data_IF_614684340432
#
_entry.id   IF_614684340432
#
_cell.length_a   1.000
_cell.length_b   1.000
_cell.length_c   1.000
_cell.angle_alpha   90.00
_cell.angle_beta   90.00
_cell.angle_gamma   90.00
#
_symmetry.space_group_name_H-M   'P 1'
#
loop_
_entity.id
_entity.type
_entity.pdbx_description
1 polymer ?
#
# COMPACT_ATOMS: atom_id res chain seq x y z
N UNK A 1 37.91 13.78 -59.47
CA UNK A 1 39.17 14.40 -59.81
C UNK A 1 39.91 15.38 -58.62
N UNK A 2 40.27 14.80 -57.81
CA UNK A 2 41.75 15.90 -57.24
C UNK A 2 42.84 15.76 -57.98
N UNK A 3 43.69 16.86 -57.59
CA UNK A 3 44.84 17.37 -56.52
C UNK A 3 44.37 19.05 -55.96
N UNK A 4 45.25 19.25 -55.05
CA UNK A 4 45.98 18.60 -53.79
C UNK A 4 47.46 18.78 -53.82
N UNK A 5 48.12 19.77 -53.06
CA UNK A 5 49.41 19.87 -52.68
C UNK A 5 50.16 21.05 -52.20
N UNK A 6 50.11 22.07 -50.95
CA UNK A 6 50.99 22.01 -49.90
C UNK A 6 52.17 22.56 -50.79
N UNK A 7 52.62 23.54 -49.75
CA UNK A 7 53.52 23.44 -48.85
C UNK A 7 54.04 25.07 -48.23
N UNK A 8 54.55 25.39 -47.52
CA UNK A 8 54.90 25.27 -45.69
C UNK A 8 55.96 25.91 -45.00
N UNK A 9 55.80 27.10 -43.85
CA UNK A 9 56.39 27.26 -42.85
C UNK A 9 55.49 27.79 -41.58
N UNK A 10 55.70 27.12 -40.38
CA UNK A 10 56.55 26.51 -39.80
C UNK A 10 57.10 27.89 -38.64
N UNK A 11 56.69 27.41 -37.20
CA UNK A 11 56.74 27.77 -35.75
C UNK A 11 56.62 26.39 -34.59
N UNK A 12 57.00 26.20 -34.38
CA UNK A 12 56.95 25.37 -32.87
C UNK A 12 57.80 25.73 -31.85
N UNK A 13 58.02 25.49 -30.62
CA UNK A 13 56.37 24.98 -29.69
C UNK A 13 55.98 25.80 -28.25
N UNK A 14 54.95 26.06 -27.55
CA UNK A 14 54.92 26.56 -26.36
C UNK A 14 55.73 25.60 -25.60
N UNK A 15 56.22 26.05 -24.65
CA UNK A 15 56.64 24.97 -23.32
C UNK A 15 55.38 24.25 -22.71
N UNK A 16 55.55 22.85 -22.11
CA UNK A 16 55.14 22.15 -21.09
C UNK A 16 55.46 22.73 -19.80
N UNK A 17 54.55 23.32 -19.00
CA UNK A 17 54.97 23.32 -17.15
C UNK A 17 54.56 22.34 -16.66
N UNK A 18 55.34 21.78 -16.00
CA UNK A 18 55.12 20.51 -15.30
C UNK A 18 54.86 21.04 -14.04
N UNK A 19 53.43 20.70 -13.52
CA UNK A 19 52.54 21.15 -12.27
C UNK A 19 53.27 19.49 -11.20
N UNK A 20 54.38 19.33 -10.61
CA UNK A 20 54.58 18.43 -9.86
C UNK A 20 53.78 18.36 -8.74
N UNK A 21 52.90 16.87 -8.66
CA UNK A 21 52.40 16.98 -7.21
C UNK A 21 53.09 17.01 -6.07
N UNK A 22 52.88 17.83 -5.09
CA UNK A 22 53.24 17.62 -3.73
C UNK A 22 52.52 16.98 -3.02
N UNK A 23 53.02 15.76 -2.60
CA UNK A 23 52.64 14.86 -1.62
C UNK A 23 52.59 15.36 0.06
N UNK A 24 51.57 15.88 0.39
CA UNK A 24 51.56 16.27 2.38
C UNK A 24 51.02 15.09 2.53
N UNK A 25 51.63 15.23 3.93
CA UNK A 25 51.77 13.31 5.01
C UNK A 25 50.03 13.84 5.46
N UNK A 26 49.36 12.42 5.19
CA UNK A 26 47.43 12.11 6.09
C UNK A 26 47.98 12.03 7.21
N UNK A 27 47.71 13.22 8.36
CA UNK A 27 47.72 13.02 9.74
C UNK A 27 46.52 11.48 9.95
N UNK A 28 46.87 10.57 10.36
CA UNK A 28 46.19 9.81 10.50
C UNK A 28 45.33 9.62 12.20
N UNK A 29 43.92 10.34 11.60
CA UNK A 29 42.83 9.88 13.05
C UNK A 29 42.97 8.76 13.65
N UNK A 30 42.97 8.48 14.26
CA UNK A 30 42.37 7.50 14.87
C UNK A 30 40.88 6.96 15.14
N UNK A 31 40.66 6.19 14.07
CA UNK A 31 39.28 5.45 14.22
C UNK A 31 38.43 5.55 15.44
N UNK A 32 37.72 6.19 16.30
CA UNK A 32 37.06 5.77 17.58
C UNK A 32 36.32 4.54 17.14
N UNK A 33 36.37 3.57 17.54
CA UNK A 33 35.35 2.55 17.03
C UNK A 33 34.47 2.44 18.32
N UNK A 34 33.06 2.90 18.40
CA UNK A 34 32.54 2.51 19.31
C UNK A 34 32.04 1.33 19.25
N UNK A 35 32.37 0.52 20.51
CA UNK A 35 32.18 -0.82 20.72
C UNK A 35 30.68 -0.37 21.88
N UNK A 36 29.97 0.36 21.51
CA UNK A 36 28.48 0.39 22.51
C UNK A 36 27.51 -0.27 22.02
N UNK A 37 27.09 -1.45 22.58
CA UNK A 37 25.62 -2.22 21.89
C UNK A 37 24.93 -0.86 21.63
N UNK A 38 24.40 -0.76 20.53
CA UNK A 38 23.00 1.06 20.15
C UNK A 38 21.94 0.13 21.16
N UNK A 39 21.34 0.69 22.79
CA UNK A 39 20.29 0.20 23.04
C UNK A 39 19.20 0.97 23.01
N UNK A 40 18.66 -0.02 21.49
CA UNK A 40 17.16 -0.03 21.20
C UNK A 40 16.28 0.99 22.18
N UNK A 41 16.31 2.18 22.75
CA UNK A 41 15.18 2.97 23.33
C UNK A 41 13.64 2.61 22.75
N UNK A 42 12.64 1.55 23.53
CA UNK A 42 11.96 1.30 22.94
C UNK A 42 11.10 2.34 22.45
N UNK A 43 10.85 2.15 21.17
CA UNK A 43 9.96 3.36 20.23
C UNK A 43 8.71 3.81 20.90
N UNK A 44 8.61 4.63 21.84
CA UNK A 44 7.33 5.22 22.68
C UNK A 44 6.27 5.18 20.88
N UNK A 45 5.22 4.41 21.43
CA UNK A 45 3.69 4.39 20.27
C UNK A 45 3.88 5.66 20.33
N UNK A 46 3.13 5.66 18.76
CA UNK A 46 2.55 6.85 18.07
C UNK A 46 1.19 7.65 18.94
N UNK A 47 0.73 8.97 19.06
CA UNK A 47 -0.47 9.16 19.82
C UNK A 47 -1.36 8.28 18.85
N UNK A 48 -2.86 8.10 19.42
CA UNK A 48 -4.05 8.38 18.56
C UNK A 48 -4.24 9.30 17.61
N UNK A 49 -4.62 8.97 16.36
CA UNK A 49 -5.02 9.56 15.46
C UNK A 49 -6.19 10.66 15.65
N UNK A 50 -6.13 12.06 15.55
CA UNK A 50 -7.40 12.79 15.72
C UNK A 50 -8.48 12.27 15.14
N UNK A 51 -10.12 12.79 15.40
CA UNK A 51 -10.82 12.43 14.46
C UNK A 51 -11.26 13.07 13.29
N UNK A 52 -10.33 14.20 13.19
CA UNK A 52 -10.32 14.75 11.87
C UNK A 52 -8.79 15.11 11.81
N UNK A 53 -8.59 15.43 10.69
CA UNK A 53 -6.67 16.02 9.89
C UNK A 53 -6.43 15.69 8.68
N UNK A 54 -5.41 15.68 8.29
CA UNK A 54 -4.68 15.66 7.38
C UNK A 54 -3.03 14.86 7.20
N UNK A 55 -2.03 14.06 6.88
CA UNK A 55 -1.15 13.53 6.60
C UNK A 55 -0.73 13.56 5.37
N UNK A 56 0.35 14.24 5.34
CA UNK A 56 1.28 13.83 3.73
C UNK A 56 1.46 11.70 3.67
N UNK A 57 1.57 11.59 2.72
CA UNK A 57 1.89 10.22 2.79
C UNK A 57 3.38 9.87 1.97
N UNK A 58 4.17 10.25 3.08
CA UNK A 58 5.58 9.75 2.50
C UNK A 58 5.93 8.25 1.97
N UNK A 59 5.02 7.29 2.11
CA UNK A 59 5.32 5.76 1.69
C UNK A 59 4.85 5.88 0.69
N UNK A 60 4.30 6.69 -0.40
CA UNK A 60 3.48 6.61 -1.26
C UNK A 60 3.87 8.03 -2.53
N UNK A 61 4.30 7.14 -3.77
CA UNK A 61 4.83 8.30 -4.96
C UNK A 61 4.05 7.85 -6.50
N UNK A 62 4.03 9.20 -6.90
CA UNK A 62 3.57 9.33 -8.39
C UNK A 62 4.07 8.58 -9.59
N UNK A 63 3.96 8.25 -10.42
CA UNK A 63 4.16 7.70 -11.96
C UNK A 63 2.89 8.66 -12.85
N UNK A 64 3.52 9.32 -13.64
CA UNK A 64 2.78 9.81 -15.11
C UNK A 64 3.18 8.68 -16.16
N UNK A 65 1.80 8.18 -16.73
CA UNK A 65 1.53 7.91 -17.62
C UNK A 65 0.93 8.28 -18.62
N UNK A 66 1.54 9.26 -19.55
CA UNK A 66 0.56 10.05 -20.48
C UNK A 66 0.88 9.64 -22.12
N UNK A 67 -0.15 9.71 -23.13
CA UNK A 67 0.50 9.28 -24.31
C UNK A 67 -0.92 8.69 -24.94
N UNK A 68 -1.22 8.58 -26.27
CA UNK A 68 -2.13 8.29 -26.63
C UNK A 68 -2.81 6.78 -26.38
N UNK A 69 -1.93 5.76 -26.43
CA UNK A 69 -2.23 4.37 -26.55
C UNK A 69 -2.22 4.28 -24.43
N UNK A 70 -1.57 4.67 -23.63
CA UNK A 70 -2.18 5.01 -22.14
C UNK A 70 -2.99 4.25 -21.38
N UNK A 71 -4.76 5.12 -22.35
CA UNK A 71 -5.41 4.35 -21.37
C UNK A 71 -5.94 2.97 -21.56
N UNK A 72 -5.53 2.67 -22.94
CA UNK A 72 -5.95 1.53 -23.91
C UNK A 72 -4.71 0.33 -22.80
N UNK A 73 -3.67 0.75 -22.53
CA UNK A 73 -2.51 0.03 -21.82
C UNK A 73 -2.92 -0.25 -20.86
N UNK A 74 -3.54 0.51 -19.81
CA UNK A 74 -4.03 0.52 -18.29
C UNK A 74 -5.48 -0.52 -17.97
N UNK A 75 -6.01 -0.18 -19.18
CA UNK A 75 -7.25 -1.35 -19.44
C UNK A 75 -7.15 -2.47 -19.19
N UNK A 76 -5.93 -2.90 -20.02
CA UNK A 76 -5.78 -4.49 -20.25
C UNK A 76 -4.54 -4.78 -18.96
N UNK A 77 -4.01 -4.36 -18.22
CA UNK A 77 -3.03 -4.40 -16.94
C UNK A 77 -3.53 -4.02 -15.19
N UNK A 78 -4.54 -3.19 -15.42
CA UNK A 78 -4.96 -3.10 -14.00
C UNK A 78 -6.24 -4.09 -13.94
N UNK A 79 -6.88 -4.18 -12.40
CA UNK A 79 -7.75 -5.18 -12.09
C UNK A 79 -9.30 -4.26 -12.33
N UNK A 80 -9.30 -2.44 -12.28
CA UNK A 80 -10.35 -1.66 -12.36
C UNK A 80 -10.48 -1.12 -13.34
N UNK A 81 -11.31 -0.87 -14.15
CA UNK A 81 -11.26 0.16 -15.40
C UNK A 81 -11.19 1.73 -15.39
N UNK A 82 -10.58 2.02 -16.39
CA UNK A 82 -10.28 3.46 -16.76
C UNK A 82 -11.12 4.33 -17.24
N UNK A 83 -12.49 3.40 -17.55
CA UNK A 83 -14.20 4.20 -17.52
C UNK A 83 -15.11 3.99 -16.81
N UNK A 84 -15.94 4.72 -16.92
CA UNK A 84 -17.00 4.41 -15.95
C UNK A 84 -17.76 3.83 -16.47
N UNK A 85 -19.53 3.08 -15.64
CA UNK A 85 -20.04 2.32 -16.41
C UNK A 85 -20.82 2.57 -17.69
N UNK A 86 -20.89 4.13 -17.82
CA UNK A 86 -21.49 4.96 -19.04
C UNK A 86 -20.30 4.69 -20.66
N UNK A 87 -19.34 3.82 -20.02
CA UNK A 87 -18.12 3.60 -20.99
C UNK A 87 -17.35 5.20 -21.54
N UNK A 88 -17.57 6.31 -20.27
CA UNK A 88 -17.09 7.55 -20.50
C UNK A 88 -15.62 7.42 -19.66
N UNK A 89 -14.47 8.26 -20.03
CA UNK A 89 -13.40 8.22 -19.17
C UNK A 89 -13.79 8.69 -17.57
N UNK A 90 -13.10 8.22 -16.60
CA UNK A 90 -13.48 8.46 -15.44
C UNK A 90 -12.92 9.85 -14.99
N UNK A 91 -13.46 10.64 -14.31
CA UNK A 91 -13.23 11.99 -14.18
C UNK A 91 -12.31 12.10 -12.53
N UNK A 92 -12.54 11.10 -11.57
CA UNK A 92 -12.26 11.21 -10.12
C UNK A 92 -11.20 9.68 -10.55
N UNK A 93 -9.55 9.92 -9.39
CA UNK A 93 -9.50 8.38 -9.23
C UNK A 93 -10.29 7.25 -8.69
N UNK A 94 -9.27 6.10 -8.59
CA UNK A 94 -9.96 5.11 -8.44
C UNK A 94 -8.68 4.20 -7.67
N UNK A 95 -9.36 3.08 -6.81
CA UNK A 95 -8.15 1.78 -6.52
C UNK A 95 -8.33 0.84 -7.46
N UNK A 96 -6.98 0.49 -7.09
CA UNK A 96 -6.38 -0.88 -8.11
C UNK A 96 -5.61 -1.79 -8.11
N UNK A 97 -5.24 -2.47 -8.95
CA UNK A 97 -4.13 -3.83 -9.05
C UNK A 97 -3.37 -4.18 -10.01
N UNK A 98 -2.15 -4.10 -10.18
CA UNK A 98 -1.49 -4.64 -11.04
C UNK A 98 -1.67 -6.25 -10.56
N UNK A 99 -1.54 -7.76 -11.76
CA UNK A 99 -1.73 -8.86 -11.20
C UNK A 99 -0.46 -9.34 -11.80
N UNK A 100 -0.04 -10.63 -11.58
CA UNK A 100 0.62 -11.48 -12.20
C UNK A 100 -0.17 -11.93 -13.15
N UNK A 101 0.24 -12.76 -14.57
CA UNK A 101 -0.62 -14.10 -15.10
C UNK A 101 -1.48 -14.54 -14.36
N UNK A 102 -0.33 -15.13 -13.09
CA UNK A 102 -1.22 -16.58 -12.29
C UNK A 102 -2.08 -15.64 -11.75
N UNK A 103 -2.70 -14.21 -11.51
CA UNK A 103 -4.00 -13.58 -10.23
C UNK A 103 -2.95 -13.36 -9.25
N UNK A 104 -1.92 -13.07 -8.98
CA UNK A 104 -0.76 -12.76 -7.73
C UNK A 104 -1.06 -11.03 -7.76
N UNK A 105 -0.93 -10.28 -6.65
CA UNK A 105 -0.58 -8.99 -6.18
C UNK A 105 0.79 -8.69 -7.37
N UNK A 106 1.00 -7.93 -7.98
CA UNK A 106 1.81 -6.90 -7.91
C UNK A 106 2.47 -5.48 -7.25
N UNK A 107 1.26 -4.65 -7.77
CA UNK A 107 0.99 -3.89 -7.05
C UNK A 107 -0.28 -3.23 -6.39
N UNK A 108 -0.22 -2.56 -5.94
CA UNK A 108 -1.59 -2.05 -5.18
C UNK A 108 -1.20 -0.48 -5.81
N UNK A 109 -2.78 0.24 -6.19
CA UNK A 109 -2.70 1.54 -6.78
C UNK A 109 -3.84 1.84 -6.53
N UNK A 110 -3.52 3.65 -6.20
CA UNK A 110 -4.51 4.31 -7.15
C UNK A 110 -4.20 4.79 -8.40
N UNK A 111 -5.22 4.77 -9.44
CA UNK A 111 -4.79 5.84 -10.83
C UNK A 111 -5.74 7.33 -10.76
N UNK A 112 -5.49 8.04 -11.11
CA UNK A 112 -5.74 9.47 -11.36
C UNK A 112 -5.63 9.75 -12.95
N UNK A 113 -7.18 10.00 -13.40
CA UNK A 113 -6.59 11.37 -14.57
C UNK A 113 -5.67 12.43 -13.90
N UNK A 114 -4.63 12.53 -14.61
CA UNK A 114 -4.00 14.12 -14.86
C UNK A 114 -4.64 14.96 -15.16
N UNK A 115 -5.70 15.75 -14.84
CA UNK A 115 -5.78 17.21 -14.48
C UNK A 115 -4.86 18.15 -14.24
N UNK A 116 -3.66 18.21 -13.78
CA UNK A 116 -2.70 19.07 -13.18
C UNK A 116 -1.59 19.00 -14.22
N UNK A 117 -1.72 18.23 -15.46
CA UNK A 117 -0.64 17.93 -16.29
C UNK A 117 0.63 17.79 -15.77
N UNK A 118 1.35 17.32 -14.70
CA UNK A 118 2.39 16.51 -14.59
C UNK A 118 3.10 15.92 -15.35
N UNK A 119 2.29 15.00 -15.77
CA UNK A 119 2.73 14.53 -17.07
C UNK A 119 3.82 15.09 -18.14
N UNK A 120 3.94 14.37 -19.39
CA UNK A 120 3.81 15.00 -20.68
C UNK A 120 2.72 15.25 -21.17
N UNK A 121 2.71 16.24 -22.05
CA UNK A 121 1.18 16.60 -22.50
C UNK A 121 0.57 15.57 -23.52
N UNK A 122 -0.54 15.39 -23.66
CA UNK A 122 -1.29 14.53 -24.06
C UNK A 122 -2.13 15.06 -25.19
N UNK A 123 -2.11 14.67 -27.26
CA UNK A 123 -2.99 15.75 -27.96
C UNK A 123 -4.23 15.13 -27.65
N UNK A 124 -5.05 13.79 -27.00
CA UNK A 124 -6.03 13.80 -26.70
C UNK A 124 -6.92 13.28 -25.35
N UNK A 125 -7.44 13.84 -24.72
CA UNK A 125 -7.93 14.19 -23.25
C UNK A 125 -8.27 12.63 -23.05
N UNK A 126 -8.44 12.48 -21.77
CA UNK A 126 -8.02 11.24 -21.37
C UNK A 126 -6.89 10.39 -21.41
N UNK A 127 -5.74 10.54 -21.54
CA UNK A 127 -5.15 9.82 -22.40
C UNK A 127 -3.68 10.16 -21.09
N UNK A 128 -3.93 10.70 -20.58
CA UNK A 128 -3.02 11.17 -18.90
C UNK A 128 -3.29 10.66 -17.87
N UNK A 129 -2.44 10.30 -17.07
CA UNK A 129 -2.66 9.27 -15.69
C UNK A 129 -1.97 9.68 -14.93
N UNK A 130 -2.11 9.89 -13.62
CA UNK A 130 -1.21 9.22 -12.35
C UNK A 130 -1.23 8.04 -11.68
N UNK A 131 -0.14 7.41 -11.50
CA UNK A 131 -0.55 5.98 -10.28
C UNK A 131 -0.05 6.45 -9.47
N UNK A 132 -0.61 6.42 -8.56
CA UNK A 132 0.06 6.34 -6.98
C UNK A 132 0.37 4.78 -6.56
N UNK A 133 1.62 4.40 -6.22
CA UNK A 133 1.97 3.69 -6.02
C UNK A 133 3.12 3.85 -4.49
N UNK A 134 3.44 2.60 -3.62
CA UNK A 134 4.43 2.37 -2.57
C UNK A 134 5.57 2.77 -3.12
N UNK A 135 6.23 3.69 -2.08
CA UNK A 135 7.11 4.57 -2.89
C UNK A 135 8.38 3.49 -2.75
N UNK A 136 8.95 2.47 -1.77
CA UNK A 136 9.85 1.54 -2.08
C UNK A 136 9.57 0.55 -3.41
N UNK A 137 8.13 0.72 -3.98
CA UNK A 137 7.88 -0.15 -5.43
C UNK A 137 7.61 0.61 -6.44
N UNK A 138 7.98 1.80 -6.40
CA UNK A 138 7.34 2.74 -7.72
C UNK A 138 8.30 2.63 -8.73
N UNK A 139 9.62 2.98 -8.12
CA UNK A 139 10.58 2.69 -9.37
C UNK A 139 10.41 1.30 -10.12
N UNK A 140 10.19 0.25 -9.36
CA UNK A 140 9.83 -1.06 -9.99
C UNK A 140 8.75 -0.99 -10.92
N UNK A 141 7.60 -0.59 -10.42
CA UNK A 141 6.25 -0.64 -10.85
C UNK A 141 6.65 0.34 -12.57
N UNK A 142 7.14 1.33 -12.01
CA UNK A 142 7.63 2.20 -13.48
C UNK A 142 8.48 1.38 -14.72
N UNK A 143 9.42 0.23 -13.79
CA UNK A 143 10.29 -0.57 -14.57
C UNK A 143 9.47 -1.72 -15.47
N UNK A 144 8.42 -1.86 -14.41
CA UNK A 144 7.02 -2.96 -15.28
C UNK A 144 6.52 -2.37 -16.43
N UNK A 145 5.57 -0.96 -16.21
CA UNK A 145 4.82 -0.38 -17.28
C UNK A 145 5.79 -0.02 -18.53
N UNK A 146 7.10 -0.25 -18.25
CA UNK A 146 7.54 0.56 -19.56
C UNK A 146 8.72 -1.01 -20.64
N UNK A 147 8.62 -2.08 -19.27
CA UNK A 147 8.54 -3.35 -20.34
C UNK A 147 7.40 -3.83 -20.56
N UNK A 148 6.32 -3.86 -20.90
CA UNK A 148 4.60 -3.95 -21.01
C UNK A 148 4.58 -2.69 -22.09
N UNK A 149 4.97 -1.81 -22.46
CA UNK A 149 4.56 -1.21 -23.25
C UNK A 149 4.82 -1.55 -24.76
N UNK A 150 5.48 -2.43 -25.17
CA UNK A 150 5.84 -2.76 -26.36
C UNK A 150 5.00 -2.36 -27.81
N UNK A 151 5.83 -0.52 -28.27
CA UNK A 151 5.48 -0.23 -29.06
C UNK A 151 4.12 0.84 -29.05
N UNK A 152 3.72 0.75 -27.78
CA UNK A 152 2.74 2.12 -27.62
C UNK A 152 3.53 3.22 -27.38
N UNK A 153 2.31 3.97 -27.82
CA UNK A 153 2.84 5.68 -27.23
C UNK A 153 2.43 6.00 -26.85
N UNK A 154 3.28 6.07 -25.22
CA UNK A 154 2.87 6.33 -23.68
C UNK A 154 4.19 6.91 -23.46
N UNK A 155 4.43 8.12 -22.27
CA UNK A 155 5.44 7.79 -22.04
C UNK A 155 5.28 7.18 -20.66
N UNK A 156 6.45 7.01 -19.70
CA UNK A 156 6.06 6.69 -18.48
C UNK A 156 7.68 7.11 -17.22
N UNK A 157 7.09 7.95 -16.50
CA UNK A 157 7.77 8.70 -15.85
C UNK A 157 7.76 9.16 -14.42
N UNK A 158 8.41 8.82 -13.26
CA UNK A 158 8.37 8.42 -11.50
C UNK A 158 8.86 10.51 -11.40
N UNK A 159 7.80 10.63 -10.76
CA UNK A 159 7.40 12.17 -10.50
C UNK A 159 8.56 12.22 -9.28
N UNK A 160 9.16 13.24 -9.27
CA UNK A 160 10.13 13.70 -7.67
C UNK A 160 8.67 14.34 -6.76
N UNK A 161 9.31 13.93 -5.35
CA UNK A 161 8.32 14.19 -4.39
C UNK A 161 8.41 16.06 -4.29
N UNK A 162 9.21 16.81 -4.89
CA UNK A 162 8.73 18.21 -5.65
C UNK A 162 7.86 18.66 -6.11
N UNK A 163 7.67 17.86 -7.05
CA UNK A 163 6.55 17.84 -8.39
C UNK A 163 5.51 17.83 -7.78
N UNK A 164 4.88 16.82 -7.05
CA UNK A 164 3.93 16.47 -6.38
C UNK A 164 4.15 15.68 -5.51
N UNK A 165 2.84 16.06 -4.46
CA UNK A 165 2.82 15.11 -3.11
C UNK A 165 1.15 14.37 -2.91
N UNK A 166 1.42 13.71 -2.32
CA UNK A 166 -0.01 12.37 -1.81
C UNK A 166 -0.37 13.07 -0.67
N UNK A 167 -1.36 13.24 -0.23
CA UNK A 167 -2.14 13.49 1.40
C UNK A 167 -3.30 12.66 1.52
N UNK A 168 -3.49 12.33 2.44
CA UNK A 168 -4.58 11.41 2.90
C UNK A 168 -5.35 12.67 4.32
N UNK A 169 -7.08 12.45 4.22
CA UNK A 169 -7.67 13.80 4.81
C UNK A 169 -9.16 13.09 5.40
N UNK A 170 -8.94 13.02 6.67
CA UNK A 170 -10.32 12.67 6.79
C UNK A 170 -11.10 13.37 8.23
N UNK A 171 -12.35 13.30 8.22
CA UNK A 171 -13.41 13.79 9.14
C UNK A 171 -14.45 12.71 9.48
N UNK A 172 -13.78 12.00 11.25
CA UNK A 172 -14.71 11.08 11.55
C UNK A 172 -16.12 11.33 11.68
N UNK A 173 -17.44 10.84 11.04
CA UNK A 173 -18.76 11.12 11.43
C UNK A 173 -19.15 11.61 12.45
N UNK A 174 -18.49 11.21 13.70
CA UNK A 174 -18.60 11.91 14.97
C UNK A 174 -18.38 13.17 15.48
N UNK A 175 -17.06 13.52 14.56
CA UNK A 175 -16.96 14.85 14.76
C UNK A 175 -16.86 15.78 13.57
N UNK A 176 -18.66 15.47 12.76
CA UNK A 176 -18.98 15.52 11.81
C UNK A 176 -18.37 14.84 10.45
N UNK A 177 -19.57 14.83 10.01
CA UNK A 177 -19.16 13.76 8.03
C UNK A 177 -18.09 14.91 7.95
N UNK A 178 -17.23 14.46 6.68
CA UNK A 178 -17.03 15.56 5.60
C UNK A 178 -18.16 15.37 4.78
N UNK A 179 -18.78 17.22 4.68
CA UNK A 179 -19.91 17.11 4.24
C UNK A 179 -19.26 17.27 2.59
N UNK A 180 -20.00 17.29 1.58
CA UNK A 180 -19.36 17.87 0.28
C UNK A 180 -18.20 18.74 0.38
N UNK A 181 -18.98 19.83 1.21
CA UNK A 181 -18.63 21.31 1.58
C UNK A 181 -16.78 21.11 1.97
N UNK A 182 -16.68 19.89 3.00
CA UNK A 182 -15.02 19.98 3.18
C UNK A 182 -14.09 19.20 2.52
N UNK A 183 -14.50 19.40 0.97
CA UNK A 183 -13.62 19.01 0.13
C UNK A 183 -13.87 19.41 -0.59
N UNK A 184 -14.98 19.98 -1.12
CA UNK A 184 -15.35 20.94 -2.25
C UNK A 184 -14.46 22.23 -2.46
N UNK A 185 -14.03 22.82 -1.55
CA UNK A 185 -13.10 24.03 -1.16
C UNK A 185 -12.03 23.43 -2.33
N UNK A 186 -11.19 22.03 -2.35
CA UNK A 186 -10.42 21.72 -2.95
C UNK A 186 -11.11 20.89 -4.08
N UNK A 187 -12.39 20.35 -4.38
CA UNK A 187 -12.67 20.06 -5.56
C UNK A 187 -12.68 20.60 -6.72
N UNK A 188 -11.81 20.55 -7.86
CA UNK A 188 -11.57 22.02 -8.51
C UNK A 188 -11.00 23.19 -8.11
N UNK A 189 -9.84 23.07 -7.63
CA UNK A 189 -8.50 23.66 -7.38
C UNK A 189 -7.69 23.47 -8.17
N UNK A 190 -7.73 24.18 -9.24
CA UNK A 190 -6.60 23.80 -10.61
C UNK A 190 -5.12 23.08 -9.87
N UNK A 191 -4.56 22.76 -9.03
CA UNK A 191 -3.68 22.50 -8.41
C UNK A 191 -3.60 21.07 -7.23
N UNK A 192 -5.09 20.90 -7.97
CA UNK A 192 -5.76 19.34 -6.64
C UNK A 192 -6.39 18.57 -7.37
N UNK A 193 -5.93 17.52 -7.57
CA UNK A 193 -7.00 15.94 -7.23
C UNK A 193 -7.02 15.47 -5.77
N UNK A 194 -8.78 15.77 -6.14
CA UNK A 194 -9.19 15.47 -4.79
C UNK A 194 -9.85 13.73 -5.46
N UNK A 195 -9.89 12.97 -4.67
CA UNK A 195 -10.57 11.27 -5.17
C UNK A 195 -11.20 10.65 -3.29
N UNK A 196 -12.38 10.43 -3.50
CA UNK A 196 -13.10 9.57 -2.37
C UNK A 196 -12.14 8.23 -1.98
N UNK A 197 -11.57 7.89 -0.75
CA UNK A 197 -10.82 6.46 -0.90
C UNK A 197 -11.91 5.21 -0.48
N UNK A 198 -12.00 4.66 -1.57
CA UNK A 198 -13.89 4.06 -1.38
C UNK A 198 -13.12 2.68 -0.42
N UNK A 199 -11.99 2.44 -0.13
CA UNK A 199 -11.43 0.98 0.45
C UNK A 199 -12.07 1.09 1.32
N UNK A 200 -13.13 1.58 2.90
CA UNK A 200 -13.87 1.68 3.58
C UNK A 200 -14.27 2.48 3.56
N UNK A 201 -16.01 2.08 4.34
CA UNK A 201 -16.66 3.30 4.45
C UNK A 201 -16.20 4.63 5.37
N UNK A 202 -17.05 5.62 4.71
CA UNK A 202 -16.05 7.28 5.25
C UNK A 202 -14.60 7.16 5.57
N UNK A 203 -14.01 6.27 4.74
CA UNK A 203 -12.58 6.42 5.37
C UNK A 203 -11.46 7.67 5.78
N UNK A 204 -12.10 8.33 3.91
CA UNK A 204 -11.58 9.80 3.85
C UNK A 204 -11.35 10.04 2.36
N UNK A 205 -10.55 10.44 2.10
CA UNK A 205 -10.25 11.27 0.63
C UNK A 205 -8.55 11.17 0.15
N UNK A 206 -8.05 10.85 -0.79
CA UNK A 206 -6.85 10.86 -1.60
C UNK A 206 -7.12 12.28 -1.51
N UNK A 207 -5.44 13.20 -1.59
CA UNK A 207 -5.80 14.33 -2.62
C UNK A 207 -4.06 14.52 -2.89
N UNK A 208 -4.23 14.81 -4.37
CA UNK A 208 -2.70 14.67 -4.93
C UNK A 208 -2.65 16.59 -4.77
N UNK A 209 -1.44 16.98 -4.42
CA UNK A 209 -1.12 18.24 -4.73
C UNK A 209 0.45 18.46 -5.88
N UNK A 210 0.03 19.89 -6.42
CA UNK A 210 1.21 19.96 -7.58
C UNK A 210 1.99 20.59 -6.33
N UNK A 211 3.32 20.26 -6.78
CA UNK A 211 4.64 20.87 -5.70
C UNK A 211 4.73 20.23 -4.37
N UNK A 212 5.34 21.08 -3.17
CA UNK A 212 5.88 19.88 -1.87
C UNK A 212 5.04 20.96 -0.63
N UNK A 213 4.61 21.86 -0.99
CA UNK A 213 3.97 22.97 -0.03
C UNK A 213 2.63 22.03 0.38
N UNK A 214 2.69 22.43 1.56
CA UNK A 214 1.52 21.66 2.77
C UNK A 214 0.43 22.32 2.17
N UNK A 215 -0.95 21.64 1.80
CA UNK A 215 -2.09 22.13 1.61
C UNK A 215 -2.82 23.21 2.79
N UNK A 216 -3.40 24.41 2.37
CA UNK A 216 -3.47 25.21 3.14
C UNK A 216 -5.11 24.64 3.64
N UNK A 217 -5.44 24.27 4.27
CA UNK A 217 -6.84 23.14 5.02
C UNK A 217 -7.38 23.70 6.50
N UNK A 218 -8.17 23.63 6.49
CA UNK A 218 -8.79 23.41 8.07
C UNK A 218 -9.13 22.54 8.49
N UNK A 219 -7.86 22.05 8.70
CA UNK A 219 -7.85 20.13 9.65
C UNK A 219 -6.80 20.00 10.13
N UNK A 220 -6.58 19.50 11.12
CA UNK A 220 -5.14 19.19 12.15
C UNK A 220 -3.92 18.35 11.59
N UNK A 221 -2.81 19.10 11.20
CA UNK A 221 -1.71 18.42 9.96
C UNK A 221 -1.22 17.26 11.38
N UNK A 222 -1.23 15.80 11.03
CA UNK A 222 -0.85 14.42 11.80
C UNK A 222 0.54 13.86 11.39
N UNK A 223 0.72 13.06 11.56
CA UNK A 223 1.77 12.09 11.35
C UNK A 223 1.62 10.92 10.61
N UNK A 224 2.43 10.59 9.37
CA UNK A 224 1.66 9.24 8.71
C UNK A 224 1.08 7.92 9.74
N UNK A 225 1.76 7.82 10.89
CA UNK A 225 1.62 6.91 12.05
C UNK A 225 0.33 6.80 12.23
N UNK A 226 -0.50 8.50 12.16
CA UNK A 226 -2.21 8.35 12.42
C UNK A 226 -2.40 7.74 11.33
N UNK A 227 -1.83 7.80 9.93
CA UNK A 227 -2.54 7.01 8.90
C UNK A 227 -2.52 5.30 9.06
N UNK A 228 -1.65 4.88 9.32
CA UNK A 228 -1.36 3.52 9.67
C UNK A 228 -2.27 2.54 10.61
N UNK A 229 -2.36 3.80 11.98
CA UNK A 229 -3.48 3.54 12.96
C UNK A 229 -4.72 3.40 11.95
N UNK A 230 -5.17 4.39 11.86
CA UNK A 230 -6.64 4.59 11.11
C UNK A 230 -6.91 3.17 10.07
N UNK A 231 -5.60 2.84 9.07
CA UNK A 231 -5.95 1.77 8.23
C UNK A 231 -6.31 0.70 9.08
N UNK A 232 -4.81 0.41 9.75
CA UNK A 232 -5.29 -1.18 11.05
C UNK A 232 -6.58 -0.69 11.45
N UNK A 233 -7.32 -0.24 12.20
CA UNK A 233 -8.28 -0.23 12.34
C UNK A 233 -9.55 -0.56 11.70
N UNK A 234 -9.32 -0.24 10.30
CA UNK A 234 -10.36 0.25 8.97
C UNK A 234 -10.29 -0.93 8.66
N UNK A 235 -9.14 -1.91 8.84
CA UNK A 235 -8.63 -3.46 8.12
C UNK A 235 -8.33 -3.16 6.81
N UNK A 236 -7.69 -2.08 6.26
CA UNK A 236 -7.47 -1.49 4.93
C UNK A 236 -5.93 -1.83 5.02
N UNK A 237 -5.58 -2.57 4.25
CA UNK A 237 -4.05 -3.31 3.54
C UNK A 237 -3.76 -1.99 3.03
N UNK A 238 -2.17 -1.80 2.54
CA UNK A 238 -1.57 -0.88 1.54
C UNK A 238 -0.18 -1.27 1.60
N UNK A 239 0.43 -1.13 0.33
CA UNK A 239 1.96 -1.58 -0.10
C UNK A 239 2.28 -2.83 -0.15
N UNK A 240 3.28 -2.80 -0.12
CA UNK A 240 4.12 -4.54 -0.42
C UNK A 240 4.66 -5.16 0.87
N UNK A 241 4.74 -4.61 2.23
CA UNK A 241 4.86 -4.97 3.52
C UNK A 241 3.39 -5.95 3.90
N UNK A 242 2.21 -5.50 3.41
CA UNK A 242 1.07 -5.63 3.80
C UNK A 242 0.08 -6.63 2.96
N UNK A 243 0.41 -6.48 1.23
CA UNK A 243 0.40 -7.28 0.60
C UNK A 243 1.38 -7.93 -0.79
N UNK A 244 1.86 -8.96 0.15
CA UNK A 244 2.80 -9.96 -0.74
C UNK A 244 3.26 -9.83 -2.32
N UNK A 245 3.89 -9.72 -2.99
CA UNK A 245 4.66 -9.57 -4.04
C UNK A 245 4.40 -11.01 -4.65
N UNK A 246 3.48 -11.55 -5.86
CA UNK A 246 3.45 -12.49 -6.14
C UNK A 246 2.96 -13.82 -5.30
N UNK A 247 2.23 -13.32 -4.37
CA UNK A 247 1.99 -14.23 -3.19
C UNK A 247 0.48 -14.08 -2.91
N UNK A 248 0.06 -12.43 -2.35
CA UNK A 248 -0.96 -12.25 -2.04
C UNK A 248 -2.06 -12.60 -3.18
N UNK A 249 -3.32 -13.25 -3.09
CA UNK A 249 -4.42 -12.47 -3.72
C UNK A 249 -4.89 -11.60 -3.62
N UNK A 250 -5.86 -10.94 -4.97
CA UNK A 250 -6.80 -10.09 -4.58
C UNK A 250 -7.98 -10.26 -3.62
N UNK A 251 -8.57 -11.09 -3.48
CA UNK A 251 -9.88 -11.77 -2.31
C UNK A 251 -9.56 -12.25 -1.23
N UNK A 252 -7.94 -12.50 -0.63
CA UNK A 252 -7.53 -12.72 0.21
C UNK A 252 -7.25 -10.99 0.72
N UNK A 253 -7.09 -10.26 0.18
CA UNK A 253 -6.79 -9.04 0.03
C UNK A 253 -7.57 -8.05 0.22
N UNK A 254 -8.79 -8.28 0.00
CA UNK A 254 -10.11 -7.47 0.12
C UNK A 254 -10.50 -6.67 -0.79
N UNK A 255 -9.33 -7.05 -2.18
CA UNK A 255 -9.62 -5.85 -3.11
C UNK A 255 -11.10 -6.42 -3.75
N UNK A 256 -11.54 -7.21 -3.47
CA UNK A 256 -13.33 -7.46 -3.96
C UNK A 256 -14.32 -6.56 -3.58
N UNK A 257 -13.86 -5.79 -2.01
CA UNK A 257 -14.73 -5.11 -1.10
C UNK A 257 -14.26 -3.79 -1.29
N UNK A 258 -12.83 -3.82 -1.24
CA UNK A 258 -12.23 -2.41 -1.47
C UNK A 258 -12.34 -1.66 -2.93
N UNK A 259 -13.29 -2.21 -3.43
CA UNK A 259 -14.08 -1.78 -4.75
C UNK A 259 -12.49 -1.92 -5.97
N UNK A 260 -11.51 -2.75 -5.91
CA UNK A 260 -10.11 -2.48 -6.17
C UNK A 260 -10.46 -3.75 -7.76
N UNK A 261 -11.35 -4.11 -7.77
CA UNK A 261 -11.51 -5.23 -9.02
C UNK A 261 -13.00 -4.65 -9.81
N UNK A 262 -13.13 -4.95 -10.84
CA UNK A 262 -14.41 -4.77 -11.52
C UNK A 262 -14.60 -5.93 -12.26
N UNK A 263 -15.47 -6.64 -12.13
CA UNK A 263 -15.59 -8.28 -12.57
C UNK A 263 -16.21 -8.01 -14.17
N UNK A 264 -17.12 -6.43 -14.73
CA UNK A 264 -17.71 -6.63 -15.86
C UNK A 264 -16.72 -5.90 -17.00
N UNK A 265 -15.78 -5.54 -17.00
CA UNK A 265 -14.95 -5.09 -17.56
C UNK A 265 -14.05 -6.25 -18.68
N UNK A 266 -13.62 -5.41 -19.70
CA UNK A 266 -12.87 -6.35 -20.37
C UNK A 266 -11.88 -7.11 -20.04
N UNK A 267 -11.02 -7.68 -21.15
CA UNK A 267 -9.92 -8.57 -20.47
C UNK A 267 -8.92 -7.84 -19.66
N UNK A 268 -8.22 -8.45 -18.98
CA UNK A 268 -6.90 -7.88 -18.47
C UNK A 268 -5.73 -9.19 -17.55
N UNK A 269 -4.43 -8.74 -17.29
CA UNK A 269 -3.36 -9.37 -17.20
C UNK A 269 -3.68 -10.19 -15.18
N UNK A 270 -4.12 -11.57 -15.48
CA UNK A 270 -4.50 -12.29 -14.38
C UNK A 270 -5.32 -12.27 -13.98
N UNK A 271 -6.85 -12.26 -14.85
CA UNK A 271 -8.18 -11.74 -14.48
C UNK A 271 -8.87 -13.51 -14.48
N UNK A 272 -8.11 -14.18 -15.16
CA UNK A 272 -8.40 -16.53 -15.04
C UNK A 272 -8.99 -16.57 -13.55
N UNK A 273 -7.66 -16.46 -12.54
CA UNK A 273 -8.01 -16.55 -11.69
C UNK A 273 -9.15 -15.53 -10.59
N UNK A 274 -8.72 -14.67 -10.66
CA UNK A 274 -9.77 -13.12 -10.42
C UNK A 274 -11.48 -13.91 -10.22
N UNK A 275 -11.77 -14.12 -11.39
CA UNK A 275 -12.90 -14.07 -11.82
C UNK A 275 -13.53 -15.83 -11.34
N UNK A 276 -12.57 -16.98 -11.62
CA UNK A 276 -12.44 -18.32 -11.25
C UNK A 276 -13.27 -18.39 -9.44
N UNK A 277 -12.19 -17.24 -8.59
CA UNK A 277 -12.54 -17.22 -7.30
C UNK A 277 -13.91 -16.80 -6.94
N UNK A 278 -14.14 -15.62 -7.60
CA UNK A 278 -15.27 -14.74 -7.42
C UNK A 278 -16.63 -15.96 -7.94
N UNK A 279 -16.87 -16.52 -8.60
CA UNK A 279 -17.84 -17.40 -8.87
C UNK A 279 -17.44 -18.83 -8.63
N UNK A 280 -16.63 -19.08 -7.98
CA UNK A 280 -16.26 -21.07 -7.52
C UNK A 280 -15.41 -21.12 -6.39
N UNK A 281 -14.81 -20.35 -5.97
CA UNK A 281 -13.70 -19.78 -5.23
C UNK A 281 -14.57 -20.04 -3.84
N UNK A 282 -14.35 -20.77 -2.52
CA UNK A 282 -14.16 -20.50 -1.37
C UNK A 282 -13.02 -19.73 -0.55
N UNK A 283 -12.95 -18.51 -0.48
CA UNK A 283 -11.80 -17.32 0.28
C UNK A 283 -11.72 -17.71 1.68
N UNK A 284 -11.15 -18.78 2.15
CA UNK A 284 -10.85 -19.35 3.51
C UNK A 284 -10.09 -18.18 4.21
N UNK A 285 -9.27 -17.60 3.51
CA UNK A 285 -8.38 -16.29 4.40
C UNK A 285 -8.80 -14.95 3.65
N UNK A 286 -8.91 -14.14 4.50
CA UNK A 286 -8.94 -12.57 4.44
C UNK A 286 -7.27 -12.00 5.34
N UNK A 287 -7.30 -10.71 4.88
CA UNK A 287 -6.70 -9.86 5.77
C UNK A 287 -7.14 -9.21 6.82
N UNK A 288 -7.31 -9.47 7.74
CA UNK A 288 -7.96 -8.54 9.29
C UNK A 288 -7.29 -8.35 10.25
N UNK A 289 -8.02 -6.85 10.42
CA UNK A 289 -7.30 -5.94 11.35
C UNK A 289 -7.29 -7.19 12.89
N UNK A 290 -5.67 -6.83 13.71
CA UNK A 290 -5.80 -7.20 14.95
C UNK A 290 -5.02 -6.54 15.57
N UNK A 291 -5.35 -7.27 17.36
CA UNK A 291 -4.67 -6.42 18.45
C UNK A 291 -3.94 -7.76 19.01
N UNK A 292 -2.60 -7.11 19.24
CA UNK A 292 -1.76 -7.96 20.03
C UNK A 292 -2.02 -7.47 21.26
N UNK A 293 -1.63 -8.38 22.54
CA UNK A 293 -1.68 -8.42 24.16
C UNK A 293 -0.94 -9.26 24.56
N UNK A 294 -0.25 -9.06 26.04
CA UNK A 294 0.43 -10.07 26.36
C UNK A 294 0.20 -11.36 26.61
N UNK A 295 0.85 -12.30 27.12
CA UNK A 295 0.63 -13.53 27.60
C UNK A 295 -0.65 -13.57 28.65
N UNK A 296 -0.09 -12.29 29.75
CA UNK A 296 -1.35 -12.88 30.64
C UNK A 296 -2.19 -11.71 30.88
N UNK A 297 -2.27 -11.15 29.51
CA UNK A 297 -3.08 -10.26 29.69
C UNK A 297 -4.70 -10.66 29.34
N UNK A 298 -6.14 -9.99 29.78
CA UNK A 298 -7.30 -10.42 28.83
C UNK A 298 -7.37 -10.48 27.65
N UNK A 299 -8.74 -11.64 26.57
CA UNK A 299 -8.35 -11.57 25.59
C UNK A 299 -9.11 -9.94 24.98
N UNK A 300 -8.61 -9.45 24.17
CA UNK A 300 -9.19 -8.34 23.71
C UNK A 300 -10.49 -8.27 23.83
N UNK A 301 -11.35 -7.60 23.75
CA UNK A 301 -12.79 -7.87 23.50
C UNK A 301 -13.47 -6.59 22.21
N UNK A 302 -12.91 -5.61 22.07
CA UNK A 302 -13.02 -4.64 21.02
C UNK A 302 -11.56 -4.54 20.22
N UNK A 303 -11.98 -3.93 19.24
CA UNK A 303 -10.78 -3.88 17.81
C UNK A 303 -10.46 -1.87 18.23
N UNK A 304 -9.26 -1.72 19.24
CA UNK A 304 -9.24 -0.48 19.51
C UNK A 304 -7.62 -0.30 19.67
N UNK A 305 -7.07 0.80 19.07
CA UNK A 305 -5.63 1.35 19.64
C UNK A 305 -6.06 1.80 20.50
N UNK A 306 -4.20 2.00 21.28
CA UNK A 306 -4.32 2.00 22.90
C UNK A 306 -2.59 2.41 22.97
N UNK A 307 -2.14 3.66 22.64
CA UNK A 307 -1.10 4.10 22.88
C UNK A 307 -0.22 3.72 24.67
N UNK A 308 -0.97 3.40 25.41
CA UNK A 308 -0.55 2.83 26.43
C UNK A 308 -0.18 1.46 26.94
N UNK A 309 -1.17 0.71 25.98
CA UNK A 309 -0.86 -1.23 25.98
C UNK A 309 -0.01 -1.82 25.09
N UNK A 310 0.80 -0.50 24.48
CA UNK A 310 2.43 -1.02 24.32
C UNK A 310 3.47 -1.20 25.33
N UNK A 311 3.12 -2.66 25.55
CA UNK A 311 3.91 -2.61 27.43
C UNK A 311 5.55 -2.98 27.21
N UNK A 312 6.13 -3.89 27.05
CA UNK A 312 7.38 -4.06 26.76
C UNK A 312 7.64 -4.06 25.03
N UNK A 313 6.71 -4.52 24.21
CA UNK A 313 6.76 -4.99 22.86
C UNK A 313 5.63 -4.35 22.21
N UNK A 314 5.98 -3.69 20.88
CA UNK A 314 5.03 -3.32 19.69
C UNK A 314 4.93 -4.16 18.46
N UNK A 315 3.96 -4.05 18.18
CA UNK A 315 3.29 -5.07 17.00
C UNK A 315 3.95 -4.38 15.62
N UNK A 316 4.86 -3.38 15.70
CA UNK A 316 6.03 -2.71 14.81
C UNK A 316 7.30 -4.08 14.88
N UNK A 317 7.00 -4.37 16.23
CA UNK A 317 8.91 -5.67 16.60
C UNK A 317 8.07 -6.55 15.86
N UNK A 318 7.11 -7.20 15.68
CA UNK A 318 6.62 -8.06 15.36
C UNK A 318 7.23 -8.78 13.88
N UNK A 319 7.81 -9.92 14.02
CA UNK A 319 8.82 -9.70 12.40
C UNK A 319 7.13 -9.84 11.54
N UNK A 320 7.55 -9.42 9.86
CA UNK A 320 6.36 -9.69 8.81
C UNK A 320 6.42 -11.11 8.63
N UNK A 321 5.41 -11.87 8.10
CA UNK A 321 5.07 -13.33 8.23
C UNK A 321 5.46 -14.00 8.70
N UNK A 322 5.29 -13.53 10.55
CA UNK A 322 5.34 -14.23 11.92
C UNK A 322 4.11 -15.81 11.99
N UNK A 323 4.37 -16.04 12.02
CA UNK A 323 3.17 -17.52 12.16
C UNK A 323 2.85 -17.45 13.33
N UNK A 324 0.98 -16.98 13.19
CA UNK A 324 0.38 -17.40 14.15
C UNK A 324 -0.07 -18.82 14.17
N UNK A 325 -0.50 -19.00 15.83
CA UNK A 325 -0.18 -20.56 16.37
C UNK A 325 -1.63 -20.79 17.22
N UNK A 326 -2.01 -21.75 17.49
CA UNK A 326 -3.01 -21.77 18.06
C UNK A 326 -2.38 -22.18 19.92
N UNK A 327 -2.89 -21.30 21.04
CA UNK A 327 -2.51 -21.96 22.28
C UNK A 327 -2.49 -23.20 21.80
N UNK A 328 -3.73 -23.93 22.32
CA UNK A 328 -4.05 -24.85 22.90
C UNK A 328 -3.82 -26.38 21.51
N UNK A 329 -2.93 -25.80 20.43
CA UNK A 329 -3.14 -26.28 19.50
C UNK A 329 -4.42 -27.19 18.55
N UNK A 330 -5.57 -26.74 18.56
CA UNK A 330 -6.04 -27.18 18.20
C UNK A 330 -6.34 -26.60 16.74
N UNK A 331 -6.14 -25.59 16.21
CA UNK A 331 -6.19 -25.51 15.08
C UNK A 331 -5.25 -25.25 14.21
N UNK A 332 -4.53 -25.48 13.18
CA UNK A 332 -3.99 -25.60 12.32
C UNK A 332 -3.74 -24.51 10.94
N UNK A 333 -2.56 -24.13 11.22
CA UNK A 333 -1.96 -22.76 10.65
C UNK A 333 -3.48 -21.88 10.10
N UNK A 334 -3.51 -20.60 11.61
CA UNK A 334 -4.10 -20.53 11.93
C UNK A 334 -4.20 -18.78 10.98
N UNK A 335 -2.97 -18.16 10.62
CA UNK A 335 -2.40 -16.95 9.99
C UNK A 335 -1.42 -17.21 9.96
N UNK A 336 -0.88 -16.19 9.40
CA UNK A 336 0.27 -15.19 9.21
C UNK A 336 0.61 -13.81 9.50
N UNK A 337 1.29 -13.46 10.78
CA UNK A 337 1.00 -11.88 11.09
C UNK A 337 1.73 -10.66 9.36
N UNK A 338 1.29 -9.90 9.16
CA UNK A 338 1.64 -8.88 8.06
C UNK A 338 2.62 -7.59 8.74
N UNK A 339 2.10 -6.71 9.42
CA UNK A 339 2.55 -5.37 9.37
C UNK A 339 1.70 -4.71 10.94
N UNK A 340 1.97 -4.05 11.68
CA UNK A 340 1.66 -3.47 12.91
C UNK A 340 2.21 -2.19 13.87
N UNK A 341 1.78 -1.50 14.21
CA UNK A 341 1.86 0.31 15.02
C UNK A 341 1.57 -0.40 16.13
N UNK A 342 2.15 -0.07 17.37
CA UNK A 342 1.33 0.23 18.57
C UNK A 342 0.73 -1.32 19.56
N UNK A 343 -0.39 -1.41 19.57
CA UNK A 343 -0.88 -2.83 19.71
C UNK A 343 -2.13 -2.87 18.87
N UNK A 344 -2.07 -2.40 17.73
CA UNK A 344 -3.05 -2.68 16.53
C UNK A 344 -1.64 -3.37 15.40
N UNK A 345 -2.31 -3.96 14.22
CA UNK A 345 -2.03 -4.23 12.69
C UNK A 345 -2.66 -5.04 12.15
N UNK A 346 -2.39 -5.85 11.04
CA UNK A 346 -2.99 -6.62 10.20
C UNK A 346 -2.66 -8.18 10.34
N UNK A 347 -3.22 -8.83 9.53
CA UNK A 347 -2.40 -10.48 9.53
C UNK A 347 -3.47 -11.20 8.35
N UNK A 348 -3.06 -12.12 7.81
CA UNK A 348 -3.52 -12.88 7.18
C UNK A 348 -3.86 -13.87 8.15
N UNK A 349 -5.90 -13.91 7.58
CA UNK A 349 -6.27 -15.03 8.96
C UNK A 349 -7.30 -15.92 8.33
N UNK A 350 -7.10 -17.10 8.55
CA UNK A 350 -8.27 -17.77 8.09
C UNK A 350 -9.56 -17.43 9.15
N UNK A 351 -10.72 -17.58 8.45
CA UNK A 351 -12.01 -17.15 9.04
C UNK A 351 -12.55 -18.56 9.72
N UNK A 352 -12.86 -19.42 9.49
CA UNK A 352 -12.99 -20.18 10.11
C UNK A 352 -12.66 -21.22 11.17
N UNK A 353 -11.50 -20.33 11.50
CA UNK A 353 -10.36 -20.56 12.69
C UNK A 353 -10.19 -19.30 13.65
N UNK A 354 -10.32 -18.33 12.90
CA UNK A 354 -10.16 -16.94 14.12
C UNK A 354 -11.24 -16.24 14.54
N UNK A 355 -12.45 -16.28 13.50
CA UNK A 355 -13.17 -15.28 13.71
C UNK A 355 -14.91 -16.24 13.87
N UNK A 356 -15.32 -15.63 14.18
CA UNK A 356 -17.01 -15.51 14.10
C UNK A 356 -17.94 -15.93 13.62
N UNK A 357 -16.78 -15.74 11.78
CA UNK A 357 -17.84 -15.87 10.72
C UNK A 357 -18.37 -17.62 10.41
N UNK A 358 -19.26 -17.44 9.80
CA UNK A 358 -20.15 -19.14 9.56
C UNK A 358 -19.57 -18.44 7.89
N UNK A 359 -18.83 -19.20 7.71
CA UNK A 359 -18.65 -19.42 6.26
C UNK A 359 -19.30 -20.39 5.21
N UNK A 360 -19.34 -20.20 4.14
CA UNK A 360 -20.12 -21.23 3.46
C UNK A 360 -19.59 -22.94 3.40
N UNK A 361 -19.35 -23.05 4.85
CA UNK A 361 -18.71 -24.73 4.82
C UNK A 361 -19.18 -25.10 6.04
N UNK A 362 -20.06 -26.02 6.87
CA UNK A 362 -20.41 -26.70 7.75
C UNK A 362 -19.75 -26.76 9.18
N UNK A 363 -18.60 -26.30 9.17
CA UNK A 363 -17.27 -27.21 9.71
C UNK A 363 -15.87 -25.81 10.39
N UNK A 364 -16.78 -24.45 11.13
CA UNK A 364 -16.34 -23.72 12.08
C UNK A 364 -15.87 -24.57 13.39
N UNK A 365 -14.36 -24.15 13.79
CA UNK A 365 -13.50 -24.83 14.56
C UNK A 365 -13.68 -23.57 15.95
N UNK A 366 -13.85 -22.42 15.80
CA UNK A 366 -13.53 -20.85 16.58
C UNK A 366 -14.47 -20.96 17.59
N UNK A 367 -13.97 -20.56 18.79
CA UNK A 367 -14.84 -20.59 20.02
C UNK A 367 -13.72 -19.18 20.44
N UNK A 368 -14.64 -18.23 20.66
CA UNK A 368 -14.57 -16.58 21.61
C UNK A 368 -13.44 -16.89 22.82
N UNK A 369 -13.16 -17.94 23.62
CA UNK A 369 -12.37 -18.32 24.38
C UNK A 369 -10.96 -19.40 23.73
N UNK A 370 -10.80 -19.11 22.38
CA UNK A 370 -9.51 -19.70 21.50
C UNK A 370 -8.36 -18.52 21.72
N UNK A 371 -7.19 -18.92 22.07
CA UNK A 371 -6.43 -18.06 22.41
C UNK A 371 -5.16 -18.21 20.86
N UNK A 372 -4.69 -17.40 20.12
CA UNK A 372 -3.65 -17.02 19.32
C UNK A 372 -2.32 -16.63 19.49
N UNK A 373 -1.21 -17.04 19.27
CA UNK A 373 0.50 -16.44 19.46
C UNK A 373 1.15 -16.17 18.32
N UNK A 374 1.89 -15.25 18.78
CA UNK A 374 2.99 -15.26 17.71
C UNK A 374 4.28 -15.35 18.76
N UNK A 375 5.12 -16.13 18.22
CA UNK A 375 6.49 -16.37 18.69
C UNK A 375 7.94 -15.83 17.81
N UNK A 376 9.03 -15.17 18.25
CA UNK A 376 10.03 -15.24 17.05
C UNK A 376 11.10 -14.77 18.53
N UNK A 377 12.19 -14.76 17.75
CA UNK A 377 13.64 -14.66 18.71
C UNK A 377 14.51 -12.82 18.00
N UNK A 378 14.50 -12.58 19.29
CA UNK A 378 14.97 -11.12 18.96
C UNK A 378 16.60 -11.15 19.07
N UNK A 379 17.18 -10.59 18.28
CA UNK A 379 18.59 -10.76 17.92
C UNK A 379 19.40 -11.91 17.25
N UNK A 380 20.55 -11.59 16.56
CA UNK A 380 21.54 -12.55 15.61
C UNK A 380 22.53 -13.41 16.72
N UNK A 381 22.90 -14.67 16.80
CA UNK A 381 23.40 -15.26 17.49
C UNK A 381 23.04 -16.32 18.39
N UNK A 382 23.20 -17.07 18.82
CA UNK A 382 23.15 -18.01 20.22
C UNK A 382 22.73 -17.35 21.35
N UNK A 383 22.29 -16.15 21.30
CA UNK A 383 21.90 -15.36 22.55
C UNK A 383 20.80 -14.68 22.75
N UNK A 384 20.21 -14.51 21.05
CA UNK A 384 18.78 -13.83 21.23
C UNK A 384 17.69 -14.05 22.04
N UNK A 385 16.94 -13.28 22.33
CA UNK A 385 15.57 -13.06 23.58
C UNK A 385 14.40 -13.78 22.58
N UNK A 386 13.55 -14.79 23.36
CA UNK A 386 12.34 -15.33 22.85
C UNK A 386 11.54 -14.00 23.33
N UNK A 387 10.67 -13.94 22.27
CA UNK A 387 9.73 -12.25 22.21
C UNK A 387 8.19 -13.42 22.11
N UNK A 388 7.55 -13.23 22.84
CA UNK A 388 6.20 -13.92 22.45
C UNK A 388 4.64 -12.87 22.75
N UNK A 389 3.99 -12.64 21.98
CA UNK A 389 2.96 -11.91 22.15
C UNK A 389 1.53 -12.91 21.85
N UNK A 390 0.47 -12.39 22.67
CA UNK A 390 -0.98 -13.06 21.56
C UNK A 390 -1.38 -12.25 21.09
N UNK A 391 -2.56 -12.59 20.25
CA UNK A 391 -3.29 -11.85 18.95
C UNK A 391 -4.80 -12.40 18.95
N UNK A 392 -5.83 -11.16 18.94
CA UNK A 392 -6.67 -11.50 18.50
C UNK A 392 -7.47 -10.96 17.50
N UNK A 393 -7.51 -11.60 16.50
CA UNK A 393 -8.51 -10.67 14.83
C UNK A 393 -9.76 -10.38 15.25
N UNK A 394 -10.03 -9.63 14.74
CA UNK A 394 -11.18 -9.07 14.89
C UNK A 394 -11.89 -8.84 12.88
N UNK A 395 -13.06 -8.66 12.66
CA UNK A 395 -13.56 -8.51 11.58
C UNK A 395 -14.28 -7.30 11.65
N UNK A 396 -13.89 -6.41 10.83
CA UNK A 396 -14.74 -4.67 10.66
C UNK A 396 -16.25 -4.98 10.32
N UNK A 397 -16.93 -4.19 10.96
CA UNK A 397 -18.41 -4.62 10.25
C UNK A 397 -18.95 -4.15 9.17
N UNK A 398 -18.23 -3.29 8.00
CA UNK A 398 -18.41 -3.21 6.93
C UNK A 398 -17.67 -4.47 5.63
N UNK A 399 -16.68 -5.08 6.26
CA UNK A 399 -16.44 -6.64 5.87
C UNK A 399 -17.16 -7.28 5.89
N UNK A 400 -17.62 -7.69 7.17
CA UNK A 400 -19.36 -8.58 7.74
C UNK A 400 -20.49 -8.66 6.84
N UNK A 401 -20.48 -7.27 6.91
CA UNK A 401 -21.74 -6.74 5.33
C UNK A 401 -21.51 -7.47 4.71
N UNK A 402 -20.45 -6.90 3.92
CA UNK A 402 -20.03 -7.34 2.28
C UNK A 402 -20.21 -8.89 2.22
N UNK A 403 -19.40 -9.81 3.41
CA UNK A 403 -19.61 -10.82 3.16
C UNK A 403 -21.10 -11.49 3.13
N UNK A 404 -22.02 -11.15 4.14
CA UNK A 404 -23.08 -11.21 3.93
C UNK A 404 -23.85 -10.92 3.35
N UNK A 405 -24.06 -9.99 2.41
CA UNK A 405 -24.55 -9.73 1.19
C UNK A 405 -23.97 -10.52 -0.16
N UNK A 406 -23.15 -11.35 -0.32
CA UNK A 406 -22.29 -12.19 -0.99
C UNK A 406 -22.39 -13.57 -0.93
N UNK A 407 -22.94 -13.78 0.41
CA UNK A 407 -23.35 -15.48 0.49
C UNK A 407 -24.54 -15.63 -0.25
N UNK A 408 -25.43 -15.39 0.01
CA UNK A 408 -26.84 -16.01 -0.91
C UNK A 408 -26.59 -16.33 -2.19
N UNK A 409 -25.75 -15.40 -2.87
CA UNK A 409 -25.70 -15.26 -4.18
C UNK A 409 -24.80 -16.63 -4.38
N UNK A 410 -24.15 -16.94 -4.17
CA UNK A 410 -22.79 -17.93 -4.12
C UNK A 410 -23.67 -19.52 -3.91
N UNK A 411 -24.46 -19.82 -3.05
CA UNK A 411 -25.29 -20.77 -2.94
C UNK A 411 -26.02 -21.12 -3.96
N UNK A 412 -27.22 -19.83 -4.77
CA UNK A 412 -27.95 -20.38 -5.27
C UNK A 412 -26.80 -20.65 -7.58
N UNK A 413 -25.52 -20.33 -7.43
CA UNK A 413 -24.78 -20.24 -8.70
C UNK A 413 -24.12 -21.87 -8.43
N UNK A 414 -24.28 -22.70 -6.82
CA UNK A 414 -24.11 -23.84 -6.54
C UNK A 414 -25.07 -24.76 -6.75
N UNK A 415 -26.64 -24.65 -6.49
CA UNK A 415 -27.47 -25.73 -7.23
C UNK A 415 -28.01 -25.06 -8.46
N UNK A 416 -27.39 -24.12 -9.20
CA UNK A 416 -27.63 -24.25 -10.80
C UNK A 416 -26.44 -25.37 -11.77
N UNK A 417 -25.50 -25.48 -11.31
CA UNK A 417 -24.42 -26.77 -11.67
C UNK A 417 -24.50 -27.67 -11.64
#
# INVERSE_FOLDING_TARGET
>A
MQPATRSATRRLPGAFTCCRASSAPRASAPRAFSTSPAVRSPSASPPAPPPAGFTALSSRRLISVSGPDSAKFLQGVITASIVDRDAQPRQTGFYSAFLTAQGRILFDVFIYPDTLGLGKPSPEPGTSFLVEADAAQAQTLARHIRRYKLRAKFDVRLLDPSEATVWHLWNDPASGALTPGDGASLAGHPDALLTLDTRAPAFGHRLITSGDAIPALDLAQAPESAYHIRRYLSGVAEGQSEMLREHALPQESNLDFMNGIEYHKGCYVGQELTIRTKHRGVVRKRILPCVIYGADDPIPTSLAYDPSASGALSAADVPAEAKIESCDKRARNPGKWLAGVGNVGLALCRLETMTDLVGPLPTSSFKDTDEFKMEWTEGEGEGGEARLVKVKAFVPPWLRQSLAETAPAQAQAHEAS
#
